data_IF_419827745554
#
_entry.id   IF_419827745554
#
_cell.length_a   1.000
_cell.length_b   1.000
_cell.length_c   1.000
_cell.angle_alpha   90.00
_cell.angle_beta   90.00
_cell.angle_gamma   90.00
#
_symmetry.space_group_name_H-M   'P 1'
#
loop_
_entity.id
_entity.type
_entity.pdbx_description
1 polymer ?
#
# COMPACT_ATOMS: atom_id res chain seq x y z
N UNK A 1 -13.91 22.97 -51.77
CA UNK A 1 -13.86 22.66 -51.10
C UNK A 1 -12.96 22.97 -50.07
N UNK A 2 -13.89 23.57 -48.57
CA UNK A 2 -13.16 24.25 -47.96
C UNK A 2 -12.68 23.00 -46.71
N UNK A 3 -11.12 23.03 -46.36
CA UNK A 3 -10.91 22.15 -45.05
C UNK A 3 -11.46 23.13 -43.61
N UNK A 4 -12.12 22.28 -42.81
CA UNK A 4 -12.65 22.77 -41.60
C UNK A 4 -11.49 22.48 -41.00
N UNK A 5 -10.64 23.22 -39.96
CA UNK A 5 -9.92 22.88 -38.82
C UNK A 5 -10.52 22.95 -37.90
N UNK A 6 -10.49 21.27 -37.46
CA UNK A 6 -10.79 21.20 -36.25
C UNK A 6 -10.08 21.92 -35.11
N UNK A 7 -9.86 22.61 -33.98
CA UNK A 7 -9.26 22.74 -33.23
C UNK A 7 -9.30 21.79 -31.68
N UNK A 8 -9.19 20.89 -31.58
CA UNK A 8 -9.30 20.22 -30.51
C UNK A 8 -8.53 20.67 -29.16
N UNK A 9 -9.08 21.22 -28.13
CA UNK A 9 -8.66 22.08 -27.33
C UNK A 9 -8.60 20.69 -26.00
N UNK A 10 -7.38 20.74 -25.78
CA UNK A 10 -6.98 19.68 -24.76
C UNK A 10 -7.23 20.31 -23.20
N UNK A 11 -8.32 20.20 -22.57
CA UNK A 11 -8.83 20.23 -21.05
C UNK A 11 -7.87 19.83 -20.43
N UNK A 12 -7.01 20.43 -19.85
CA UNK A 12 -6.17 19.57 -19.08
C UNK A 12 -7.00 19.86 -17.26
N UNK A 13 -7.10 19.12 -17.11
CA UNK A 13 -8.01 19.46 -15.73
C UNK A 13 -7.30 19.66 -14.69
N UNK A 14 -6.85 20.87 -14.35
CA UNK A 14 -6.37 21.45 -13.03
C UNK A 14 -7.35 21.64 -12.08
N UNK A 15 -6.82 20.19 -11.20
CA UNK A 15 -7.43 20.01 -10.22
C UNK A 15 -7.01 21.44 -9.02
N UNK A 16 -8.53 22.45 -8.57
CA UNK A 16 -8.47 23.37 -7.67
C UNK A 16 -7.17 23.07 -6.55
N UNK A 17 -6.19 23.68 -6.43
CA UNK A 17 -5.14 23.71 -5.20
C UNK A 17 -5.86 25.20 -4.66
N UNK A 18 -5.61 24.95 -3.26
CA UNK A 18 -6.27 26.36 -2.43
C UNK A 18 -4.39 26.93 -2.74
N UNK A 19 -4.75 27.93 -2.89
CA UNK A 19 -3.23 29.00 -2.98
C UNK A 19 -3.57 29.95 -2.17
N UNK A 20 -3.05 29.73 -1.28
CA UNK A 20 -2.89 30.99 0.47
C UNK A 20 -1.42 31.69 0.25
N UNK A 21 -1.10 32.60 -0.34
CA UNK A 21 -0.24 33.22 0.00
C UNK A 21 0.94 32.83 -0.95
N UNK A 22 0.73 31.91 -1.74
CA UNK A 22 2.39 31.48 -2.31
C UNK A 22 2.31 30.11 -1.90
N UNK A 23 1.65 29.62 -1.11
CA UNK A 23 1.72 28.31 -0.80
C UNK A 23 0.73 27.26 -1.02
N UNK A 24 0.83 25.92 -1.88
CA UNK A 24 -0.24 24.95 -1.65
C UNK A 24 -0.13 24.25 -1.58
N UNK A 25 -1.12 23.89 -1.12
CA UNK A 25 -1.25 22.24 0.18
C UNK A 25 -2.10 21.04 -0.58
N UNK A 26 -1.53 20.02 -0.94
CA UNK A 26 -2.48 18.97 -1.75
C UNK A 26 -2.16 17.27 -0.82
N UNK A 27 -3.24 16.77 -0.71
CA UNK A 27 -3.58 15.79 0.14
C UNK A 27 -3.96 14.74 -0.89
N UNK A 28 -3.37 13.78 -1.39
CA UNK A 28 -3.48 12.26 -1.96
C UNK A 28 -3.34 10.91 -1.39
N UNK A 29 -4.27 10.47 -1.83
CA UNK A 29 -4.73 8.97 -1.14
C UNK A 29 -4.38 8.00 -1.98
N UNK A 30 -3.44 6.74 -1.59
CA UNK A 30 -3.25 5.50 -3.01
C UNK A 30 -4.20 5.32 -3.31
N UNK A 31 -5.30 5.31 -2.49
CA UNK A 31 -6.75 4.11 -2.44
C UNK A 31 -7.88 4.44 -2.08
N UNK A 32 -8.87 4.55 -2.44
CA UNK A 32 -10.60 5.31 -1.50
C UNK A 32 -11.10 4.16 -0.47
N UNK A 33 -10.34 2.95 -0.79
CA UNK A 33 -11.19 1.85 0.25
C UNK A 33 -9.71 1.21 1.06
N UNK A 34 -9.98 0.99 2.14
CA UNK A 34 -9.13 0.53 2.71
C UNK A 34 -9.44 -0.86 3.63
N UNK A 35 -9.21 -2.09 4.08
CA UNK A 35 -9.40 -2.71 4.99
C UNK A 35 -9.03 -1.84 6.42
N UNK A 36 -9.59 -2.96 7.31
CA UNK A 36 -9.85 -2.14 8.65
C UNK A 36 -8.43 -2.64 9.24
N UNK A 37 -7.95 -1.74 10.13
CA UNK A 37 -5.98 -1.95 10.56
C UNK A 37 -5.50 -1.74 9.41
N UNK A 38 -5.75 -1.43 8.01
CA UNK A 38 -4.52 -1.39 6.95
C UNK A 38 -4.00 -0.26 7.09
N UNK A 39 -2.81 -0.40 6.80
CA UNK A 39 -1.98 1.04 6.85
C UNK A 39 -2.23 1.68 6.08
N UNK A 40 -2.54 3.57 5.42
CA UNK A 40 -3.31 4.01 5.33
C UNK A 40 -2.25 5.48 5.10
N UNK A 41 -1.48 5.27 4.09
CA UNK A 41 -0.45 6.01 4.03
C UNK A 41 -1.01 6.98 3.26
N UNK A 42 -1.00 8.38 3.34
CA UNK A 42 -1.33 9.15 2.67
C UNK A 42 -0.08 10.12 2.27
N UNK A 43 -0.20 11.13 1.01
CA UNK A 43 0.74 12.05 0.29
C UNK A 43 0.31 13.16 0.94
N UNK A 44 1.24 13.93 1.37
CA UNK A 44 1.15 15.46 1.50
C UNK A 44 1.96 16.24 0.59
N UNK A 45 1.76 16.65 -0.44
CA UNK A 45 2.33 17.26 -1.57
C UNK A 45 2.27 19.17 -1.14
N UNK A 46 3.12 19.87 -0.73
CA UNK A 46 3.64 20.87 -0.64
C UNK A 46 4.04 21.79 -2.05
N UNK A 47 3.49 22.33 -2.06
CA UNK A 47 4.40 23.65 -3.46
C UNK A 47 4.27 24.81 -3.26
N UNK A 48 5.85 25.35 -3.04
CA UNK A 48 6.12 26.84 -2.49
C UNK A 48 5.99 27.45 -3.50
N UNK A 49 5.54 28.53 -4.05
CA UNK A 49 4.65 29.63 -4.89
C UNK A 49 5.62 30.96 -4.35
N UNK A 50 6.43 31.22 -2.92
CA UNK A 50 6.15 32.44 -2.50
C UNK A 50 7.51 33.33 -2.54
N UNK A 51 8.38 32.65 -3.57
CA UNK A 51 9.51 33.29 -4.29
C UNK A 51 10.22 33.60 -2.74
N UNK A 52 10.34 32.84 -1.80
CA UNK A 52 10.97 32.57 -0.50
C UNK A 52 11.37 31.19 -0.21
N UNK A 53 12.29 30.81 0.66
CA UNK A 53 12.30 29.32 1.22
C UNK A 53 11.97 29.11 2.54
N UNK A 54 10.82 28.52 2.22
CA UNK A 54 9.66 27.84 3.50
C UNK A 54 10.88 27.16 3.89
N UNK A 55 10.89 27.31 5.61
CA UNK A 55 11.09 26.56 6.88
C UNK A 55 10.05 25.54 7.45
N UNK A 56 9.74 24.40 7.16
CA UNK A 56 8.80 23.68 7.94
C UNK A 56 9.47 22.80 8.44
N UNK A 57 8.78 22.15 9.74
CA UNK A 57 9.32 21.20 10.86
C UNK A 57 9.71 21.77 11.84
N UNK A 58 9.84 23.15 12.11
CA UNK A 58 10.52 23.03 13.55
C UNK A 58 9.61 22.56 14.55
N UNK A 59 8.33 23.42 15.02
CA UNK A 59 7.17 22.87 15.25
C UNK A 59 6.55 21.31 14.99
N UNK A 60 6.24 20.71 16.33
CA UNK A 60 5.85 19.39 16.17
C UNK A 60 4.44 19.39 14.93
N UNK A 61 3.54 20.86 15.63
CA UNK A 61 2.08 20.80 14.79
C UNK A 61 2.32 21.28 13.72
N UNK A 62 3.45 21.18 12.40
CA UNK A 62 3.56 22.20 11.62
C UNK A 62 2.84 21.56 10.58
N UNK A 63 2.65 20.34 10.86
CA UNK A 63 1.68 19.30 10.34
C UNK A 63 0.96 18.26 10.76
N UNK A 64 -0.53 18.97 10.48
CA UNK A 64 -1.52 18.07 11.49
C UNK A 64 -2.45 17.75 10.25
N UNK A 65 -3.42 16.84 10.80
CA UNK A 65 -4.75 15.83 9.88
C UNK A 65 -6.00 16.02 10.92
N UNK A 66 -6.79 15.95 10.41
CA UNK A 66 -8.41 15.91 10.85
C UNK A 66 -8.49 14.97 10.41
N UNK A 67 -9.52 13.74 10.93
CA UNK A 67 -10.01 12.85 10.19
C UNK A 67 -11.60 12.74 10.91
N UNK A 68 -12.64 12.83 10.22
CA UNK A 68 -14.00 13.15 10.42
C UNK A 68 -14.64 11.45 9.78
N UNK A 69 -15.61 10.78 11.01
CA UNK A 69 -16.04 9.49 10.69
C UNK A 69 -17.36 10.17 9.97
N UNK A 70 -18.01 9.18 9.95
CA UNK A 70 -19.81 9.07 9.77
C UNK A 70 -20.44 10.04 10.36
N UNK A 71 -21.08 11.00 10.25
CA UNK A 71 -22.42 11.77 11.00
C UNK A 71 -21.29 13.43 11.52
N UNK A 72 -19.83 13.52 10.44
CA UNK A 72 -18.69 14.24 11.24
C UNK A 72 -18.23 14.13 12.43
N UNK A 73 -18.06 13.15 13.15
CA UNK A 73 -17.72 13.14 14.42
C UNK A 73 -16.38 13.05 14.28
N UNK A 74 -15.61 13.56 15.43
CA UNK A 74 -14.13 13.49 15.30
C UNK A 74 -13.45 12.27 15.46
N UNK A 75 -12.67 11.33 14.81
CA UNK A 75 -11.81 10.13 14.95
C UNK A 75 -10.98 10.49 15.87
N UNK A 76 -11.18 9.53 16.95
CA UNK A 76 -10.16 9.55 18.15
C UNK A 76 -8.84 9.25 17.91
N UNK A 77 -8.06 10.19 18.36
CA UNK A 77 -6.06 9.98 18.05
C UNK A 77 -5.58 8.92 19.35
N UNK A 78 -4.88 8.11 18.23
CA UNK A 78 -4.05 7.02 18.95
C UNK A 78 -2.93 7.57 19.95
N UNK A 79 -2.27 8.68 19.38
CA UNK A 79 -1.26 9.46 20.01
C UNK A 79 -0.72 10.76 18.57
N UNK A 80 0.44 11.06 19.29
CA UNK A 80 0.96 12.49 18.10
C UNK A 80 1.91 11.87 17.29
N UNK A 81 2.01 12.65 16.16
CA UNK A 81 2.47 12.28 14.69
C UNK A 81 3.51 13.49 15.06
N UNK A 82 4.50 13.30 15.03
CA UNK A 82 6.06 14.26 15.27
C UNK A 82 6.27 13.65 13.68
N UNK A 83 5.80 14.63 12.37
CA UNK A 83 6.49 14.55 11.33
C UNK A 83 7.66 15.24 11.60
N UNK A 84 9.06 14.55 12.28
CA UNK A 84 9.89 15.31 12.49
C UNK A 84 10.67 15.23 11.16
N UNK A 85 10.86 16.12 10.66
CA UNK A 85 12.21 16.70 9.58
C UNK A 85 12.10 18.15 9.40
N UNK A 86 13.42 19.09 9.62
CA UNK A 86 13.89 20.11 9.11
C UNK A 86 13.13 20.28 7.75
N UNK A 87 12.11 20.54 7.17
CA UNK A 87 12.13 21.00 5.64
C UNK A 87 12.20 22.16 5.32
N UNK A 88 13.48 22.13 4.64
CA UNK A 88 13.83 23.27 3.82
C UNK A 88 13.11 23.11 2.40
N UNK A 89 11.99 24.00 1.67
CA UNK A 89 11.44 24.18 0.54
C UNK A 89 11.80 25.26 -0.14
N UNK A 90 12.04 25.24 -0.96
CA UNK A 90 12.89 26.89 -1.56
C UNK A 90 11.58 27.28 -2.59
N UNK A 91 11.60 28.18 -3.25
CA UNK A 91 10.83 28.53 -4.07
C UNK A 91 10.56 27.60 -5.72
N UNK A 92 9.56 28.00 -5.87
CA UNK A 92 8.81 27.03 -7.10
C UNK A 92 9.23 25.76 -6.85
N UNK A 93 9.87 24.90 -5.81
CA UNK A 93 9.92 23.48 -5.75
C UNK A 93 8.85 22.92 -4.94
N UNK A 94 8.62 21.46 -5.03
CA UNK A 94 7.28 20.79 -4.42
C UNK A 94 8.27 19.57 -3.63
N UNK A 95 7.80 19.75 -2.26
CA UNK A 95 7.88 18.51 -1.43
C UNK A 95 6.68 17.53 -0.70
N UNK A 96 7.23 16.26 -1.25
CA UNK A 96 6.35 14.94 -0.76
C UNK A 96 6.38 14.49 0.81
N UNK A 97 5.22 13.97 1.35
CA UNK A 97 5.79 13.92 2.63
C UNK A 97 4.22 12.63 3.22
N UNK A 98 5.14 11.45 2.90
CA UNK A 98 4.19 10.60 3.31
C UNK A 98 3.87 10.13 4.80
N UNK A 99 2.64 9.92 5.32
CA UNK A 99 1.98 10.12 6.80
C UNK A 99 1.37 8.73 6.68
N UNK A 100 1.61 7.54 7.20
CA UNK A 100 0.45 6.91 7.94
C UNK A 100 -0.31 6.86 8.66
N UNK A 101 -1.54 7.43 8.65
CA UNK A 101 -2.60 7.61 9.57
C UNK A 101 -3.30 6.49 10.44
N UNK A 102 -3.14 5.10 10.22
CA UNK A 102 -4.01 4.31 10.87
C UNK A 102 -3.00 3.69 11.94
N UNK A 103 -1.56 4.51 12.06
CA UNK A 103 -0.96 4.37 13.23
C UNK A 103 -1.15 5.27 14.66
N UNK A 104 -1.83 6.41 13.56
CA UNK A 104 -2.07 7.64 14.69
C UNK A 104 -3.53 7.94 14.58
N UNK A 105 -4.67 7.46 14.10
CA UNK A 105 -6.09 7.39 14.58
C UNK A 105 -6.73 6.42 14.39
N UNK A 106 -7.74 6.09 15.17
CA UNK A 106 -8.60 4.82 15.43
C UNK A 106 -9.46 4.70 14.10
N UNK A 107 -8.93 3.99 13.27
CA UNK A 107 -9.63 3.55 11.70
C UNK A 107 -9.88 2.14 12.32
N UNK A 108 -10.52 1.54 13.41
CA UNK A 108 -10.80 0.36 13.33
C UNK A 108 -12.26 -0.22 12.82
N UNK A 109 -12.42 0.92 12.63
CA UNK A 109 -14.73 0.81 12.44
C UNK A 109 -14.54 0.81 11.04
N UNK A 110 -15.59 -0.21 10.38
CA UNK A 110 -16.14 0.18 9.30
C UNK A 110 -16.90 1.33 9.11
N UNK A 111 -16.60 1.85 7.61
CA UNK A 111 -17.46 3.33 7.53
C UNK A 111 -16.50 4.29 6.53
N UNK A 112 -17.89 5.58 6.43
CA UNK A 112 -16.98 6.34 5.61
C UNK A 112 -16.20 7.69 6.32
N UNK A 113 -15.09 7.82 5.93
CA UNK A 113 -14.30 8.93 6.63
C UNK A 113 -13.92 10.21 5.58
N UNK A 114 -13.22 11.54 6.06
CA UNK A 114 -12.93 12.50 5.16
C UNK A 114 -11.34 12.83 6.08
N UNK A 115 -10.60 13.44 5.31
CA UNK A 115 -9.37 13.64 5.79
C UNK A 115 -9.19 14.90 4.99
N UNK A 116 -8.65 15.96 6.47
CA UNK A 116 -7.90 17.20 5.58
C UNK A 116 -6.58 17.16 6.05
N UNK A 117 -5.63 17.65 5.61
CA UNK A 117 -4.09 18.29 5.90
C UNK A 117 -4.27 20.08 6.64
N UNK A 118 -3.64 20.31 7.35
CA UNK A 118 -3.55 21.70 7.73
C UNK A 118 -1.74 21.63 7.87
N UNK A 119 -1.07 22.82 6.95
CA UNK A 119 0.05 22.58 6.99
C UNK A 119 0.30 24.33 7.49
N UNK A 120 1.49 24.44 8.60
CA UNK A 120 1.42 25.51 9.39
C UNK A 120 2.46 26.32 9.05
N UNK A 121 3.21 27.45 8.68
CA UNK A 121 3.87 28.08 7.83
C UNK A 121 4.28 29.35 9.16
N UNK A 122 5.42 28.37 10.17
CA UNK A 122 5.86 29.63 11.44
C UNK A 122 6.52 31.00 11.04
N UNK A 123 6.98 30.65 10.23
CA UNK A 123 7.42 32.26 9.56
C UNK A 123 6.45 33.05 9.17
N UNK A 124 5.45 33.24 8.91
CA UNK A 124 3.95 33.78 8.54
C UNK A 124 3.34 33.88 9.47
N UNK A 125 2.84 32.78 10.54
CA UNK A 125 2.27 32.80 11.75
C UNK A 125 0.45 31.95 10.88
N UNK A 126 0.92 31.48 9.58
CA UNK A 126 -0.16 30.81 8.89
C UNK A 126 -0.38 29.61 8.96
N UNK A 127 -1.67 29.42 8.47
CA UNK A 127 -2.11 27.91 8.46
C UNK A 127 -2.74 27.56 7.05
N UNK A 128 -2.02 26.61 5.96
CA UNK A 128 -2.78 26.43 5.03
C UNK A 128 -3.54 24.82 4.82
N UNK A 129 -4.80 24.97 4.51
CA UNK A 129 -5.38 23.65 4.53
C UNK A 129 -5.71 23.00 2.82
N UNK A 130 -5.45 21.71 2.96
CA UNK A 130 -5.47 20.70 1.73
C UNK A 130 -6.71 21.15 1.35
N UNK A 131 -7.84 20.69 0.24
CA UNK A 131 -8.64 20.13 -0.06
C UNK A 131 -9.28 18.83 0.90
N UNK A 132 -10.61 18.53 0.91
CA UNK A 132 -10.85 17.54 1.74
C UNK A 132 -11.10 15.93 0.88
N UNK A 133 -10.17 14.91 1.54
CA UNK A 133 -10.39 13.98 0.67
C UNK A 133 -11.20 12.89 1.50
N UNK A 134 -12.34 11.90 0.55
CA UNK A 134 -12.91 10.91 1.43
C UNK A 134 -12.38 9.69 1.24
N UNK A 135 -12.25 8.59 1.92
CA UNK A 135 -12.22 7.35 2.43
C UNK A 135 -12.83 6.73 2.81
N UNK A 136 -12.84 5.27 2.58
CA UNK A 136 -13.62 4.31 3.45
C UNK A 136 -13.01 3.51 3.95
N UNK A 137 -13.48 2.53 5.14
CA UNK A 137 -12.77 1.61 5.93
C UNK A 137 -13.67 0.64 5.79
N UNK A 138 -13.59 -0.13 4.86
CA UNK A 138 -14.34 -2.11 4.80
C UNK A 138 -13.78 -2.95 5.60
N UNK A 139 -15.04 -4.18 6.18
CA UNK A 139 -14.15 -5.60 6.29
C UNK A 139 -13.52 -6.22 5.23
N UNK A 140 -12.64 -6.73 5.22
CA UNK A 140 -12.10 -8.17 4.38
C UNK A 140 -13.15 -9.42 4.37
N UNK A 141 -13.73 -10.44 3.69
CA UNK A 141 -14.15 -11.09 4.00
C UNK A 141 -12.84 -12.54 3.96
N UNK A 142 -13.14 -13.15 4.95
CA UNK A 142 -11.87 -13.89 5.68
C UNK A 142 -12.16 -15.31 4.63
N UNK A 143 -10.96 -16.18 4.09
CA UNK A 143 -11.02 -17.05 2.84
C UNK A 143 -10.46 -18.15 3.41
N UNK A 144 -9.42 -18.07 4.61
CA UNK A 144 -8.54 -18.90 5.13
C UNK A 144 -7.97 -18.14 6.28
N UNK A 145 -7.67 -18.86 7.53
CA UNK A 145 -6.52 -18.22 8.52
C UNK A 145 -5.80 -19.99 9.43
N UNK A 146 -4.35 -19.27 9.73
CA UNK A 146 -3.90 -20.29 10.49
C UNK A 146 -3.11 -20.17 11.62
N UNK A 147 -3.00 -20.55 12.71
CA UNK A 147 -2.17 -20.24 13.60
C UNK A 147 -0.32 -20.79 13.43
N UNK A 148 0.60 -20.06 13.89
CA UNK A 148 1.73 -20.52 13.50
C UNK A 148 2.79 -20.22 14.51
N UNK A 149 3.84 -20.53 15.49
CA UNK A 149 4.74 -20.33 15.88
C UNK A 149 5.62 -19.65 15.44
N UNK A 150 6.26 -18.38 15.52
CA UNK A 150 7.27 -17.65 15.64
C UNK A 150 8.45 -18.32 15.58
N UNK A 151 9.54 -19.11 14.35
CA UNK A 151 10.68 -19.27 14.95
C UNK A 151 11.52 -18.46 15.41
N UNK A 152 11.71 -18.96 16.68
CA UNK A 152 13.51 -18.38 18.16
C UNK A 152 14.23 -19.26 18.07
N UNK A 153 15.75 -18.94 18.81
CA UNK A 153 16.72 -18.89 18.77
C UNK A 153 17.12 -20.38 20.18
N UNK A 154 16.11 -19.72 20.83
CA UNK A 154 15.85 -20.56 22.03
C UNK A 154 14.66 -21.68 22.42
N UNK A 155 14.77 -22.55 23.25
CA UNK A 155 13.64 -23.82 23.62
C UNK A 155 12.62 -23.12 24.68
N UNK A 156 12.07 -21.73 24.08
CA UNK A 156 11.16 -21.31 24.99
C UNK A 156 9.98 -21.52 24.45
N UNK A 157 9.18 -21.42 25.22
CA UNK A 157 7.53 -21.61 24.64
C UNK A 157 7.50 -20.74 23.21
N UNK A 158 7.20 -20.97 21.82
CA UNK A 158 7.14 -19.99 20.63
C UNK A 158 5.87 -18.80 21.00
N UNK A 159 6.09 -17.50 20.61
CA UNK A 159 5.14 -16.44 20.45
C UNK A 159 4.15 -17.19 18.82
N UNK A 160 2.84 -17.44 19.44
CA UNK A 160 2.02 -17.78 18.65
C UNK A 160 1.75 -16.59 18.06
N UNK A 161 1.62 -16.86 16.23
CA UNK A 161 0.78 -15.82 15.48
C UNK A 161 -0.40 -16.56 14.81
N UNK A 162 -1.05 -15.89 13.84
CA UNK A 162 -1.94 -16.09 13.15
C UNK A 162 -1.51 -15.25 11.36
N UNK A 163 -1.58 -16.06 10.50
CA UNK A 163 -1.79 -15.35 9.24
C UNK A 163 -3.72 -15.42 9.07
N UNK A 164 -3.90 -14.74 8.59
CA UNK A 164 -5.62 -14.64 7.54
C UNK A 164 -5.61 -14.19 6.53
N UNK A 165 -6.08 -15.03 5.42
CA UNK A 165 -6.50 -14.56 3.74
C UNK A 165 -7.73 -13.90 3.98
N UNK A 166 -7.60 -12.91 3.62
CA UNK A 166 -8.85 -11.98 3.22
C UNK A 166 -9.14 -11.21 1.78
N UNK A 167 -10.30 -11.02 1.64
CA UNK A 167 -10.45 -11.07 0.11
C UNK A 167 -11.29 -9.57 0.31
N UNK A 168 -11.09 -8.53 -0.45
CA UNK A 168 -11.37 -6.97 -0.57
C UNK A 168 -11.39 -6.51 -1.46
N UNK A 169 -12.74 -5.72 -1.79
CA UNK A 169 -12.94 -4.79 -3.06
C UNK A 169 -12.52 -3.40 -3.31
N UNK A 170 -11.26 -3.17 -4.12
CA UNK A 170 -10.89 -2.01 -4.48
C UNK A 170 -11.22 -1.45 -5.25
N UNK A 171 -12.05 -0.50 -5.71
CA UNK A 171 -12.42 0.49 -7.20
C UNK A 171 -12.68 -0.48 -8.18
N UNK A 172 -13.27 -1.21 -7.70
CA UNK A 172 -13.68 -2.06 -8.86
C UNK A 172 -13.20 -3.81 -9.25
N UNK A 173 -11.82 -3.87 -8.80
CA UNK A 173 -10.70 -4.55 -8.63
C UNK A 173 -10.42 -5.86 -7.32
N UNK A 174 -11.24 -6.80 -7.38
CA UNK A 174 -10.90 -7.62 -5.84
C UNK A 174 -9.60 -8.08 -6.25
N UNK A 175 -8.86 -7.61 -4.74
CA UNK A 175 -7.76 -8.17 -4.39
C UNK A 175 -8.10 -8.94 -3.22
N UNK A 176 -6.56 -9.74 -3.19
CA UNK A 176 -6.41 -10.45 -1.81
C UNK A 176 -5.27 -10.02 -0.88
N UNK A 177 -5.78 -10.19 0.07
CA UNK A 177 -5.11 -9.63 1.28
C UNK A 177 -4.49 -10.75 2.53
N UNK A 178 -3.52 -9.99 3.34
CA UNK A 178 -3.20 -10.70 4.07
C UNK A 178 -3.35 -9.95 5.25
N UNK A 179 -3.57 -10.66 6.43
CA UNK A 179 -3.49 -9.85 7.85
C UNK A 179 -2.22 -11.01 9.03
N UNK A 180 -1.67 -10.24 9.12
CA UNK A 180 -0.94 -10.79 10.73
C UNK A 180 -0.89 -10.67 12.10
N UNK A 181 -2.18 -11.83 12.68
CA UNK A 181 -2.07 -11.15 13.90
C UNK A 181 -1.64 -12.09 15.55
N UNK A 182 -1.96 -11.53 16.54
CA UNK A 182 -1.78 -12.57 17.80
C UNK A 182 -2.93 -13.67 17.16
N UNK A 183 -2.66 -15.08 18.00
CA UNK A 183 -3.93 -15.74 17.82
C UNK A 183 -4.85 -15.65 18.42
N UNK A 184 -5.32 -14.78 19.05
CA UNK A 184 -6.21 -14.01 19.74
C UNK A 184 -6.75 -12.79 19.06
N UNK A 185 -6.48 -12.46 17.94
CA UNK A 185 -7.01 -11.52 17.16
C UNK A 185 -6.80 -9.80 17.82
N UNK A 186 -6.20 -9.77 18.93
CA UNK A 186 -6.10 -8.61 19.65
C UNK A 186 -5.42 -7.51 19.39
N UNK A 187 -3.78 -8.25 19.36
CA UNK A 187 -2.71 -7.24 18.42
C UNK A 187 -2.69 -7.60 16.78
N UNK A 188 -2.90 -6.85 15.95
CA UNK A 188 -2.43 -6.93 14.43
C UNK A 188 -1.82 -6.43 13.97
N UNK A 189 -0.70 -7.11 14.01
CA UNK A 189 0.73 -6.68 13.65
C UNK A 189 0.99 -6.04 12.09
N UNK A 190 0.24 -6.29 11.20
CA UNK A 190 -0.27 -6.07 9.49
C UNK A 190 -1.27 -6.41 8.87
N UNK A 191 -1.97 -5.30 8.08
CA UNK A 191 -2.60 -5.71 6.77
C UNK A 191 -2.15 -5.53 5.72
N UNK A 192 -2.42 -6.12 4.40
CA UNK A 192 -1.42 -5.42 3.30
C UNK A 192 -2.08 -6.29 1.68
N UNK A 193 -2.36 -5.34 0.85
CA UNK A 193 -2.96 -6.27 -0.03
C UNK A 193 -1.68 -7.33 -0.87
N UNK A 194 -1.87 -8.52 -0.78
CA UNK A 194 -1.08 -9.44 -1.82
C UNK A 194 -0.63 -9.00 -3.15
N UNK A 195 -2.11 -8.83 -3.88
CA UNK A 195 -2.08 -8.33 -5.31
C UNK A 195 -3.75 -9.16 -5.82
N UNK A 196 -4.17 -8.17 -6.59
CA UNK A 196 -5.27 -8.64 -7.44
C UNK A 196 -5.92 -10.06 -7.54
N UNK A 197 -6.92 -10.46 -7.60
CA UNK A 197 -7.29 -11.87 -7.65
C UNK A 197 -8.76 -12.04 -8.44
N UNK A 198 -9.18 -12.83 -8.82
CA UNK A 198 -10.26 -13.52 -10.01
C UNK A 198 -11.19 -13.74 -8.62
N UNK A 199 -12.97 -13.47 -8.95
CA UNK A 199 -13.56 -13.77 -8.12
C UNK A 199 -13.85 -15.03 -7.61
N UNK A 200 -13.77 -16.37 -8.34
CA UNK A 200 -13.47 -17.62 -9.05
C UNK A 200 -12.19 -18.32 -7.85
N UNK A 201 -11.23 -16.98 -7.72
CA UNK A 201 -9.87 -18.14 -7.39
C UNK A 201 -10.07 -18.94 -5.88
N UNK A 202 -9.61 -19.56 -5.80
CA UNK A 202 -9.52 -20.68 -4.48
C UNK A 202 -8.01 -20.22 -3.66
N UNK A 203 -7.19 -19.36 -3.44
CA UNK A 203 -6.06 -18.69 -2.80
C UNK A 203 -5.31 -20.77 -2.24
N UNK A 204 -4.23 -20.66 -2.62
CA UNK A 204 -3.81 -22.17 -2.20
C UNK A 204 -2.11 -22.02 -0.62
N UNK A 205 -3.09 -21.72 0.30
CA UNK A 205 -2.04 -21.15 1.51
C UNK A 205 -1.02 -22.49 2.19
N UNK A 206 -0.08 -22.55 2.06
CA UNK A 206 1.02 -23.18 2.88
C UNK A 206 2.13 -23.23 3.82
N UNK A 207 2.39 -23.55 4.74
CA UNK A 207 3.71 -23.14 6.05
C UNK A 207 4.64 -23.60 5.18
N UNK A 208 6.02 -23.11 5.28
CA UNK A 208 7.09 -23.88 5.26
C UNK A 208 7.34 -24.10 6.90
N UNK A 209 8.58 -25.06 7.03
CA UNK A 209 9.31 -25.09 8.45
C UNK A 209 9.68 -23.84 8.96
N UNK A 210 9.92 -22.57 7.86
CA UNK A 210 10.59 -21.06 9.15
C UNK A 210 9.19 -20.65 9.07
N UNK A 211 8.02 -21.12 9.06
CA UNK A 211 6.76 -20.05 8.91
C UNK A 211 6.38 -19.20 8.29
N UNK A 212 6.89 -19.28 6.86
CA UNK A 212 6.74 -18.24 5.66
C UNK A 212 5.69 -18.53 5.19
N UNK A 213 5.12 -17.99 4.92
CA UNK A 213 3.16 -18.28 4.11
C UNK A 213 3.63 -18.37 2.47
N UNK A 214 3.42 -19.04 2.15
CA UNK A 214 3.32 -19.32 0.48
C UNK A 214 1.55 -19.65 -0.01
N UNK A 215 1.33 -18.35 -0.85
CA UNK A 215 0.07 -18.32 -1.51
C UNK A 215 0.66 -18.51 -3.08
N UNK A 216 -0.30 -19.33 -3.45
CA UNK A 216 -0.72 -19.38 -5.07
C UNK A 216 -2.07 -19.31 -4.74
N UNK A 217 -1.99 -18.20 -6.40
CA UNK A 217 -3.94 -17.62 -6.36
C UNK A 217 -4.07 -17.61 -7.83
N UNK A 218 -5.07 -17.41 -8.17
CA UNK A 218 -5.45 -16.65 -9.70
C UNK A 218 -5.58 -15.61 -10.20
N UNK A 219 -4.65 -15.11 -10.94
CA UNK A 219 -4.86 -13.33 -10.88
C UNK A 219 -5.85 -13.51 -12.06
N UNK A 220 -5.70 -14.11 -13.58
CA UNK A 220 -6.45 -14.03 -14.68
C UNK A 220 -6.88 -15.18 -15.17
N UNK A 221 -7.57 -15.32 -16.42
CA UNK A 221 -8.36 -16.54 -16.72
C UNK A 221 -7.17 -17.60 -17.00
N UNK A 222 -5.66 -17.66 -17.61
CA UNK A 222 -4.70 -18.15 -16.77
C UNK A 222 -3.34 -17.97 -16.42
N UNK A 223 -3.48 -17.14 -15.83
CA UNK A 223 -2.30 -16.25 -15.21
C UNK A 223 -2.64 -16.43 -13.29
N UNK A 224 -1.71 -16.90 -12.75
CA UNK A 224 -1.14 -17.09 -11.31
C UNK A 224 0.00 -16.51 -10.88
N UNK A 225 -0.78 -15.82 -9.54
CA UNK A 225 0.46 -15.26 -8.71
C UNK A 225 0.90 -16.03 -7.72
N UNK A 226 2.29 -16.50 -7.45
CA UNK A 226 2.84 -16.98 -6.11
C UNK A 226 3.76 -16.17 -5.39
N UNK A 227 3.15 -15.92 -4.17
CA UNK A 227 4.17 -15.13 -3.26
C UNK A 227 4.36 -15.78 -1.97
N UNK A 228 5.62 -15.98 -1.47
CA UNK A 228 6.20 -15.78 0.05
C UNK A 228 5.83 -14.88 0.61
N UNK A 229 5.55 -14.97 1.80
CA UNK A 229 5.30 -13.98 2.81
C UNK A 229 6.40 -14.62 4.39
N UNK A 230 7.25 -13.70 4.79
CA UNK A 230 7.55 -13.89 5.97
C UNK A 230 6.85 -13.87 7.24
N UNK A 231 7.33 -14.21 8.75
CA UNK A 231 6.48 -14.33 9.82
C UNK A 231 6.13 -12.80 10.28
N UNK A 232 6.61 -12.10 9.96
CA UNK A 232 6.75 -10.39 9.80
C UNK A 232 5.89 -9.58 9.05
N UNK A 233 5.20 -10.50 8.16
CA UNK A 233 4.59 -9.79 7.22
C UNK A 233 5.33 -9.07 6.03
N UNK A 234 6.17 -9.64 5.10
CA UNK A 234 7.13 -8.78 4.33
C UNK A 234 6.54 -10.13 3.47
N UNK A 235 6.96 -9.28 2.32
CA UNK A 235 6.38 -10.38 0.93
C UNK A 235 8.17 -10.43 0.45
N UNK A 236 8.89 -11.97 0.26
CA UNK A 236 10.22 -12.11 0.19
C UNK A 236 10.31 -12.41 -1.08
N UNK A 237 9.05 -12.85 -1.83
CA UNK A 237 9.36 -13.54 -3.29
C UNK A 237 8.26 -13.30 -3.58
N UNK A 238 8.05 -13.20 -5.50
CA UNK A 238 6.78 -12.96 -5.77
C UNK A 238 7.21 -13.53 -7.07
N UNK A 239 6.43 -14.05 -7.67
CA UNK A 239 6.64 -14.62 -8.67
C UNK A 239 5.32 -14.75 -9.82
N UNK A 240 5.05 -14.88 -11.12
CA UNK A 240 3.74 -15.02 -12.19
C UNK A 240 4.18 -16.61 -13.11
N UNK A 241 2.95 -17.33 -12.82
CA UNK A 241 2.95 -18.81 -13.14
C UNK A 241 1.67 -18.46 -14.32
N UNK A 242 1.67 -19.38 -15.53
CA UNK A 242 0.69 -19.61 -16.46
C UNK A 242 0.23 -20.99 -16.36
N UNK A 243 -0.92 -20.58 -16.89
CA UNK A 243 -1.67 -22.02 -17.04
C UNK A 243 -1.18 -22.83 -18.47
N UNK A 244 -0.32 -23.97 -18.48
CA UNK A 244 -0.24 -24.69 -19.91
C UNK A 244 -1.15 -25.65 -20.09
N UNK A 245 -0.57 -26.92 -20.08
CA UNK A 245 -1.21 -28.36 -20.07
C UNK A 245 -1.93 -28.20 -19.03
N UNK A 246 -1.57 -27.92 -17.50
CA UNK A 246 -1.59 -27.97 -16.00
C UNK A 246 -1.77 -26.78 -15.07
N UNK A 247 -2.85 -26.79 -14.27
CA UNK A 247 -2.41 -25.56 -13.77
C UNK A 247 -1.54 -25.74 -12.82
N UNK A 248 -1.08 -24.78 -12.18
CA UNK A 248 -0.20 -24.30 -11.51
C UNK A 248 -0.49 -25.03 -9.60
N UNK A 249 0.19 -25.36 -9.16
CA UNK A 249 -0.01 -26.32 -7.68
C UNK A 249 0.85 -26.21 -6.89
N UNK A 250 0.59 -25.88 -5.51
CA UNK A 250 1.44 -25.72 -4.80
C UNK A 250 2.05 -27.37 -3.74
N UNK A 251 3.55 -27.91 -3.42
CA UNK A 251 3.73 -29.04 -3.28
C UNK A 251 4.73 -28.75 -2.04
N UNK A 252 5.04 -29.24 -0.99
CA UNK A 252 5.88 -29.77 -0.10
C UNK A 252 6.81 -30.72 -0.75
N UNK A 253 8.42 -30.65 -0.49
CA UNK A 253 9.24 -31.51 -1.07
C UNK A 253 9.72 -32.15 0.38
N UNK A 254 10.28 -33.06 0.41
CA UNK A 254 11.00 -34.10 1.10
C UNK A 254 11.91 -32.79 2.41
N UNK A 255 11.97 -31.92 2.27
CA UNK A 255 13.07 -31.27 2.88
C UNK A 255 12.09 -29.95 3.60
N UNK A 256 10.67 -30.21 3.60
CA UNK A 256 9.53 -29.35 3.47
C UNK A 256 9.55 -27.65 3.27
N UNK A 257 10.64 -27.74 2.06
CA UNK A 257 10.09 -26.60 1.01
C UNK A 257 9.02 -26.72 0.45
N UNK A 258 8.02 -24.98 0.10
CA UNK A 258 7.16 -25.06 -0.79
C UNK A 258 7.40 -24.86 -2.12
N UNK A 259 7.16 -25.53 -3.05
CA UNK A 259 7.78 -25.36 -4.41
C UNK A 259 6.11 -25.53 -5.51
N UNK A 260 5.79 -24.31 -6.14
CA UNK A 260 5.34 -24.43 -7.82
C UNK A 260 5.78 -25.71 -8.41
N UNK A 261 4.84 -26.81 -8.67
CA UNK A 261 5.43 -27.63 -9.55
C UNK A 261 4.62 -28.04 -11.02
N UNK A 262 3.98 -27.07 -11.25
CA UNK A 262 3.24 -27.54 -12.35
C UNK A 262 2.86 -25.84 -13.31
N UNK A 263 2.35 -25.81 -14.45
CA UNK A 263 2.25 -24.97 -15.47
C UNK A 263 3.78 -24.21 -15.52
N UNK A 264 3.97 -22.82 -16.19
CA UNK A 264 5.16 -22.35 -16.72
C UNK A 264 4.99 -20.87 -15.78
N UNK A 265 6.31 -21.04 -15.63
CA UNK A 265 6.81 -19.75 -15.19
C UNK A 265 7.21 -18.71 -15.86
N UNK A 266 6.28 -17.78 -16.09
CA UNK A 266 6.72 -15.95 -16.38
C UNK A 266 7.52 -15.13 -15.80
N UNK A 267 8.08 -14.59 -16.29
CA UNK A 267 9.09 -13.45 -15.47
C UNK A 267 8.16 -12.08 -16.34
N UNK A 268 8.30 -11.37 -14.92
CA UNK A 268 7.57 -10.32 -14.74
C UNK A 268 8.29 -9.06 -14.31
N UNK A 269 8.10 -7.66 -14.68
CA UNK A 269 8.92 -6.69 -13.84
C UNK A 269 7.98 -6.91 -12.06
N UNK A 270 7.30 -7.46 -12.04
CA UNK A 270 6.61 -7.09 -10.71
C UNK A 270 7.13 -8.57 -10.10
N UNK A 271 8.13 -9.27 -10.29
CA UNK A 271 8.45 -10.43 -9.92
C UNK A 271 9.98 -10.24 -8.92
N UNK A 272 9.26 -11.00 -7.51
CA UNK A 272 10.61 -10.50 -6.16
C UNK A 272 11.35 -11.86 -5.94
N UNK A 273 12.76 -11.67 -5.88
CA UNK A 273 13.52 -10.02 -6.26
C UNK A 273 13.38 -10.46 -8.12
N UNK A 274 13.45 -8.87 -7.99
CA UNK A 274 13.26 -8.19 -9.51
C UNK A 274 14.13 -9.39 -10.51
N UNK A 275 13.71 -9.79 -11.91
CA UNK A 275 14.68 -10.72 -12.73
C UNK A 275 16.19 -9.22 -12.79
N UNK A 276 16.94 -9.98 -12.82
CA UNK A 276 18.58 -9.04 -13.39
C UNK A 276 17.80 -8.88 -15.02
N UNK A 277 18.08 -8.18 -15.55
CA UNK A 277 18.34 -7.79 -16.85
C UNK A 277 19.43 -8.80 -17.31
N UNK A 278 19.00 -9.47 -17.86
CA UNK A 278 19.29 -10.81 -19.05
C UNK A 278 20.08 -9.94 -20.03
N UNK A 279 21.44 -9.39 -19.58
CA UNK A 279 21.90 -8.77 -21.04
C UNK A 279 20.94 -8.50 -22.34
N UNK A 280 21.51 -7.42 -22.48
CA UNK A 280 21.46 -6.95 -24.28
C UNK A 280 22.47 -7.77 -24.86
N UNK A 281 22.65 -8.47 -26.08
CA UNK A 281 23.80 -8.61 -26.62
C UNK A 281 24.72 -7.44 -26.75
N UNK A 282 25.58 -8.03 -25.79
CA UNK A 282 27.35 -6.69 -26.32
C UNK A 282 27.03 -7.05 -27.65
N UNK A 283 27.00 -5.84 -28.83
CA UNK A 283 27.65 -5.64 -30.04
C UNK A 283 28.69 -5.53 -29.77
N UNK A 284 29.03 -6.88 -29.49
CA UNK A 284 31.18 -7.32 -30.28
C UNK A 284 30.56 -7.77 -31.29
N UNK A 285 30.58 -6.94 -32.41
CA UNK A 285 31.26 -7.50 -33.92
C UNK A 285 32.00 -6.07 -33.87
N UNK A 286 33.34 -6.29 -33.62
CA UNK A 286 34.74 -5.66 -34.03
C UNK A 286 34.81 -6.64 -35.52
N UNK A 287 35.84 -5.72 -35.98
CA UNK A 287 36.33 -6.18 -37.82
C UNK A 287 35.15 -5.92 -38.54
#
# INVERSE_FOLDING_TARGET
MKLLLALLGCWFACLPSVMAQGVAVELTLDQEHYLSREALVVKVRITNYSGQTLELGKEEDWLTFVIEGGNNHAVARLGQASVKADYRLDSSRTGTIPVDLASRFDLSRPGHYKVTATVKVAQWRQAVRSDTRSFDIINGNKLWEQDFGMPQATNSVPEVRKYALLQGNHLKELKLYLRVSDAAETQVYRVFPIGPMVSVSKPEPQLDKYSNLHILYQVGARSYSYSVISPDGLIIAKETHDFSTTRPVLRADLDGRIRVTRGTRRLTPNDLPHPLNSTLPSDDKSQ
#
